data_IF_016362752841
#
_entry.id   IF_016362752841
#
_cell.length_a   1.000
_cell.length_b   1.000
_cell.length_c   1.000
_cell.angle_alpha   90.00
_cell.angle_beta   90.00
_cell.angle_gamma   90.00
#
_symmetry.space_group_name_H-M   'P 1'
#
loop_
_entity.id
_entity.type
_entity.pdbx_description
1 polymer ?
#
# COMPACT_ATOMS: atom_id res chain seq x y z
N UNK A 1 10.85 -33.19 0.08
CA UNK A 1 11.73 -32.97 0.95
C UNK A 1 11.72 -31.74 1.65
N UNK A 2 10.94 -31.46 2.93
CA UNK A 2 10.59 -29.74 3.39
C UNK A 2 11.88 -29.12 3.26
N UNK A 3 12.17 -28.59 2.29
CA UNK A 3 13.51 -27.57 1.75
C UNK A 3 13.87 -26.50 3.09
N UNK A 4 14.84 -26.33 3.67
CA UNK A 4 15.18 -25.85 4.66
C UNK A 4 15.42 -24.22 4.72
N UNK A 5 14.05 -23.51 5.10
CA UNK A 5 13.91 -21.96 5.02
C UNK A 5 15.37 -21.65 6.29
N UNK A 6 16.01 -20.70 5.32
CA UNK A 6 16.98 -20.26 6.27
C UNK A 6 16.44 -19.81 7.97
N UNK A 7 17.20 -19.39 8.66
CA UNK A 7 16.83 -18.83 10.25
C UNK A 7 17.09 -17.20 9.60
N UNK A 8 17.73 -16.81 8.90
CA UNK A 8 17.95 -15.51 8.77
C UNK A 8 16.05 -15.20 8.32
N UNK A 9 15.93 -15.54 6.71
CA UNK A 9 14.58 -15.34 6.33
C UNK A 9 13.68 -15.82 6.94
N UNK A 10 13.73 -16.78 8.14
CA UNK A 10 12.59 -16.48 9.12
C UNK A 10 12.46 -15.84 9.98
N UNK A 11 12.96 -14.97 10.08
CA UNK A 11 13.30 -13.99 11.39
C UNK A 11 13.08 -12.81 10.63
N UNK A 12 13.46 -12.74 9.28
CA UNK A 12 12.74 -11.22 8.61
C UNK A 12 11.34 -11.42 8.58
N UNK A 13 11.03 -12.48 8.11
CA UNK A 13 9.36 -12.64 7.49
C UNK A 13 8.60 -12.73 9.06
N UNK A 14 9.03 -13.23 10.02
CA UNK A 14 8.45 -13.00 11.94
C UNK A 14 8.92 -11.65 12.12
N UNK A 15 9.57 -11.02 11.88
CA UNK A 15 9.61 -9.12 12.45
C UNK A 15 8.79 -8.72 11.04
N UNK A 16 8.89 -8.85 9.70
CA UNK A 16 7.86 -8.38 9.60
C UNK A 16 6.41 -8.60 9.11
N UNK A 17 5.93 -9.70 9.89
CA UNK A 17 4.36 -10.32 10.40
C UNK A 17 4.29 -9.37 11.72
N UNK A 18 4.98 -9.55 12.84
CA UNK A 18 4.61 -8.74 13.87
C UNK A 18 5.01 -7.03 13.27
N UNK A 19 5.71 -6.57 13.00
CA UNK A 19 5.65 -4.95 12.97
C UNK A 19 4.66 -4.51 12.13
N UNK A 20 3.50 -5.57 10.88
CA UNK A 20 2.55 -5.28 9.85
C UNK A 20 1.46 -5.12 10.84
N UNK A 21 1.36 -5.78 12.04
CA UNK A 21 0.30 -5.96 12.95
C UNK A 21 -0.19 -4.41 13.27
N UNK A 22 0.14 -4.06 13.93
CA UNK A 22 0.24 -2.13 14.40
C UNK A 22 -0.45 -1.62 13.29
N UNK A 23 0.03 -1.87 12.09
CA UNK A 23 -0.41 -1.30 10.76
C UNK A 23 -2.03 -1.31 10.47
N UNK A 24 -2.18 -2.87 10.10
CA UNK A 24 -3.46 -2.96 10.42
C UNK A 24 -4.41 -2.91 11.03
N UNK A 25 -4.12 -1.98 13.26
CA UNK A 25 -4.51 -1.89 13.70
C UNK A 25 -5.28 -0.25 13.74
N UNK A 26 -3.90 0.27 12.95
CA UNK A 26 -3.81 1.73 13.00
C UNK A 26 -5.19 2.12 11.21
N UNK A 27 -5.22 1.57 10.25
CA UNK A 27 -5.78 1.80 9.24
C UNK A 27 -7.22 1.57 9.86
N UNK A 28 -7.84 1.24 10.87
CA UNK A 28 -9.29 1.03 11.29
C UNK A 28 -9.37 2.27 12.03
N UNK A 29 -8.27 2.40 13.68
CA UNK A 29 -8.69 2.42 14.49
C UNK A 29 -7.93 4.05 14.89
N UNK A 30 -6.80 4.59 13.92
CA UNK A 30 -6.80 6.01 14.24
C UNK A 30 -7.62 7.33 13.63
N UNK A 31 -8.25 7.02 12.45
CA UNK A 31 -9.27 8.21 12.17
C UNK A 31 -10.51 8.40 13.13
N UNK A 32 -10.78 7.10 13.63
CA UNK A 32 -11.79 6.72 14.53
C UNK A 32 -11.35 7.42 15.74
N UNK A 33 -10.36 7.54 16.05
CA UNK A 33 -9.82 7.72 17.76
C UNK A 33 -9.31 9.71 17.42
N UNK A 34 -9.01 10.05 16.25
CA UNK A 34 -8.53 11.05 16.39
C UNK A 34 -10.23 12.30 16.24
N UNK A 35 -11.59 11.68 15.53
CA UNK A 35 -12.27 12.03 15.98
C UNK A 35 -13.09 12.02 17.28
N UNK A 36 -13.32 11.05 18.19
CA UNK A 36 -13.42 10.93 19.82
C UNK A 36 -11.91 11.69 20.54
N UNK A 37 -11.06 12.48 19.56
CA UNK A 37 -10.22 13.01 20.42
C UNK A 37 -10.21 14.38 20.43
N UNK A 38 -11.69 15.09 19.52
CA UNK A 38 -11.86 16.30 19.11
C UNK A 38 -11.22 17.09 18.34
N UNK A 39 -10.59 16.22 17.28
CA UNK A 39 -9.75 16.47 16.08
C UNK A 39 -10.84 16.32 14.99
N UNK A 40 -11.11 17.57 14.05
CA UNK A 40 -12.09 17.66 12.84
C UNK A 40 -11.84 16.73 11.75
N UNK A 41 -12.54 16.50 10.89
CA UNK A 41 -12.27 15.47 9.56
C UNK A 41 -11.32 16.46 8.70
N UNK A 42 -11.79 17.43 8.64
CA UNK A 42 -11.12 18.18 7.67
C UNK A 42 -9.47 18.86 8.20
N UNK A 43 -8.95 18.63 9.30
CA UNK A 43 -7.50 18.28 10.10
C UNK A 43 -7.38 16.90 10.24
N UNK A 44 -7.62 16.48 10.21
CA UNK A 44 -7.16 14.49 10.37
C UNK A 44 -7.24 14.64 8.32
N UNK A 45 -7.85 14.94 7.71
CA UNK A 45 -7.58 14.96 6.60
C UNK A 45 -6.06 15.46 5.78
N UNK A 46 -5.48 17.06 6.29
CA UNK A 46 -4.57 17.51 6.34
C UNK A 46 -3.30 16.45 7.09
N UNK A 47 -3.51 16.08 8.19
CA UNK A 47 -2.69 15.43 8.91
C UNK A 47 -2.19 13.82 7.56
N UNK A 48 -2.99 13.02 7.30
CA UNK A 48 -3.36 12.26 6.11
C UNK A 48 -2.11 12.71 5.04
N UNK A 49 -2.49 13.88 4.61
CA UNK A 49 -1.85 14.34 3.58
C UNK A 49 -0.68 14.68 3.90
N UNK A 50 -0.26 15.60 4.79
CA UNK A 50 1.17 16.03 5.55
C UNK A 50 2.14 14.90 5.52
N UNK A 51 1.64 13.85 6.14
CA UNK A 51 2.45 12.42 6.29
C UNK A 51 2.93 11.59 5.11
N UNK A 52 2.08 11.54 4.12
CA UNK A 52 1.79 10.78 3.00
C UNK A 52 2.94 11.56 1.81
N UNK A 53 3.12 13.17 2.17
CA UNK A 53 4.09 13.67 1.21
C UNK A 53 5.13 13.55 2.06
N UNK A 54 5.24 13.79 3.20
CA UNK A 54 6.35 13.43 3.99
C UNK A 54 7.40 12.03 3.31
N UNK A 55 6.08 11.05 3.75
CA UNK A 55 6.24 9.50 2.90
C UNK A 55 7.06 9.46 2.03
N UNK A 56 6.33 9.98 0.76
CA UNK A 56 6.81 10.18 -0.13
C UNK A 56 8.16 10.47 -1.01
N UNK A 57 8.72 11.86 -0.02
CA UNK A 57 9.60 12.67 -0.07
C UNK A 57 10.88 11.57 -0.20
N UNK A 58 10.80 10.80 1.44
CA UNK A 58 11.25 9.84 2.23
C UNK A 58 11.95 8.61 1.31
N UNK A 59 10.81 8.26 0.63
CA UNK A 59 10.94 6.75 -0.34
C UNK A 59 11.88 7.48 -1.09
N UNK A 60 12.01 8.31 -2.31
CA UNK A 60 12.51 9.10 -2.95
C UNK A 60 14.18 8.96 -2.69
N UNK A 61 14.37 8.97 -1.65
CA UNK A 61 15.80 8.94 -1.20
C UNK A 61 16.11 7.63 -0.27
N UNK A 62 15.39 7.09 0.52
CA UNK A 62 15.26 6.10 0.90
C UNK A 62 16.35 5.02 0.78
N UNK A 63 16.47 4.35 -0.65
CA UNK A 63 17.39 3.61 -1.10
C UNK A 63 19.04 3.73 -1.11
N UNK A 64 18.96 5.33 -1.57
CA UNK A 64 20.54 5.66 -1.40
C UNK A 64 21.30 5.40 0.02
N UNK A 65 20.75 6.32 1.10
CA UNK A 65 21.09 6.08 2.41
C UNK A 65 21.01 4.81 2.77
N UNK A 66 20.13 3.54 2.28
CA UNK A 66 20.29 2.12 3.07
C UNK A 66 21.15 1.74 2.91
N UNK A 67 21.84 1.76 0.99
CA UNK A 67 23.02 1.55 0.89
C UNK A 67 24.18 2.42 1.23
N UNK A 68 24.48 3.13 1.71
CA UNK A 68 25.98 3.91 2.56
C UNK A 68 25.51 3.78 3.14
N UNK A 69 24.54 3.22 4.67
CA UNK A 69 24.54 3.27 6.01
C UNK A 69 24.02 1.59 6.35
N UNK A 70 24.14 0.68 5.53
CA UNK A 70 23.44 -0.51 6.04
C UNK A 70 22.15 -0.65 5.69
N UNK A 71 21.37 -1.94 5.19
CA UNK A 71 20.16 -2.41 5.09
C UNK A 71 19.83 -2.60 6.28
N UNK A 72 20.49 -3.36 7.49
CA UNK A 72 20.11 -4.04 8.49
C UNK A 72 19.82 -2.69 9.13
N UNK A 73 20.84 -1.78 9.46
CA UNK A 73 20.78 -0.64 10.36
C UNK A 73 19.20 0.11 10.09
N UNK A 74 19.22 0.02 8.97
CA UNK A 74 18.04 1.12 8.14
C UNK A 74 16.86 0.52 8.59
N UNK A 75 17.08 -0.77 8.56
CA UNK A 75 15.68 -1.47 8.62
C UNK A 75 15.13 -1.81 10.28
N UNK A 76 16.18 -1.99 10.69
CA UNK A 76 16.20 -1.64 12.45
C UNK A 76 15.38 -0.32 12.84
N UNK A 77 16.29 1.04 12.58
CA UNK A 77 15.94 2.31 12.82
C UNK A 77 14.44 2.26 11.91
N UNK A 78 14.16 2.25 10.64
CA UNK A 78 13.02 2.24 10.04
C UNK A 78 11.37 1.23 10.88
N UNK A 79 11.93 0.62 11.54
CA UNK A 79 11.32 -0.64 12.36
C UNK A 79 10.92 0.24 13.88
N UNK A 80 11.50 1.22 14.24
CA UNK A 80 11.53 1.43 15.68
C UNK A 80 11.00 3.25 15.23
N UNK A 81 11.24 3.79 14.47
CA UNK A 81 10.29 5.30 14.16
C UNK A 81 9.15 4.81 14.63
N UNK A 82 7.88 3.93 14.29
CA UNK A 82 6.62 4.22 14.66
C UNK A 82 6.84 3.83 16.20
N UNK A 83 7.57 3.60 17.37
CA UNK A 83 7.13 3.50 18.98
C UNK A 83 6.81 4.95 19.49
N UNK A 84 7.49 5.90 19.07
CA UNK A 84 7.31 7.31 19.73
C UNK A 84 5.91 7.28 19.37
N UNK A 85 5.92 7.19 18.10
CA UNK A 85 4.54 7.64 17.80
C UNK A 85 2.91 7.55 18.30
N UNK A 86 3.37 5.52 18.88
CA UNK A 86 2.37 4.86 19.23
C UNK A 86 2.12 5.36 21.31
N UNK A 87 3.85 5.78 21.56
CA UNK A 87 3.60 6.82 22.58
C UNK A 87 2.78 8.02 22.78
N UNK A 88 3.08 8.42 21.81
CA UNK A 88 2.28 10.27 21.55
C UNK A 88 0.49 9.65 21.62
N UNK A 89 -0.17 8.54 20.84
CA UNK A 89 -1.07 8.71 20.64
C UNK A 89 -1.96 7.92 21.28
N UNK A 90 -0.98 7.16 22.55
CA UNK A 90 -1.21 6.80 23.95
C UNK A 90 -1.55 8.18 25.05
N UNK A 91 -0.79 8.85 25.25
CA UNK A 91 -0.40 9.80 26.09
C UNK A 91 -0.93 11.18 25.93
N UNK A 92 -1.16 11.85 25.02
CA UNK A 92 -1.63 12.82 24.59
C UNK A 92 -3.08 13.31 23.02
N UNK A 93 -3.83 13.97 23.12
CA UNK A 93 -4.47 14.44 22.29
C UNK A 93 -4.48 15.92 21.72
N UNK A 94 -3.13 15.95 22.49
CA UNK A 94 -2.44 17.95 21.70
C UNK A 94 -1.98 17.55 20.39
N UNK A 95 -3.05 18.41 19.16
CA UNK A 95 -2.96 18.20 17.85
C UNK A 95 -1.36 18.53 17.34
N UNK A 96 -0.23 19.00 18.42
CA UNK A 96 0.88 19.77 17.69
C UNK A 96 1.84 17.89 17.51
N UNK A 97 1.92 17.33 18.82
CA UNK A 97 2.23 15.64 18.91
C UNK A 97 1.52 15.31 18.16
N UNK A 98 0.24 15.14 18.10
CA UNK A 98 -0.62 14.23 16.85
C UNK A 98 0.14 14.30 15.04
N UNK A 99 0.56 15.71 14.71
CA UNK A 99 0.88 15.56 13.70
C UNK A 99 2.44 14.92 13.96
N UNK A 100 3.09 15.59 14.56
CA UNK A 100 4.54 15.09 14.53
C UNK A 100 4.54 13.31 14.74
N UNK A 101 3.60 12.37 15.59
CA UNK A 101 3.57 11.37 15.78
C UNK A 101 2.90 10.21 14.02
N UNK A 102 2.33 11.49 13.40
CA UNK A 102 1.73 10.94 12.26
C UNK A 102 2.82 10.94 11.58
N UNK A 103 3.21 12.22 11.55
CA UNK A 103 4.87 12.13 10.27
C UNK A 103 5.87 10.90 10.57
N UNK A 104 5.99 11.06 11.94
CA UNK A 104 7.11 9.82 11.75
C UNK A 104 6.99 8.63 11.23
N UNK A 105 5.69 8.09 12.43
CA UNK A 105 5.11 6.48 12.25
C UNK A 105 4.03 6.53 11.60
N UNK A 106 3.30 7.50 10.78
CA UNK A 106 2.55 6.92 9.35
C UNK A 106 1.38 7.34 9.57
N UNK A 107 0.17 7.24 8.91
CA UNK A 107 -1.24 7.30 9.08
C UNK A 107 -1.61 6.44 7.97
N UNK A 108 -2.64 5.20 8.37
CA UNK A 108 -3.66 4.82 7.30
C UNK A 108 -2.45 3.95 6.27
N UNK A 109 -2.86 3.99 5.13
CA UNK A 109 -1.84 3.28 4.02
C UNK A 109 -0.02 3.70 3.91
N UNK A 110 -0.28 5.08 4.55
CA UNK A 110 1.52 6.15 4.06
C UNK A 110 1.85 5.66 5.80
N UNK A 111 2.72 4.84 5.41
CA UNK A 111 3.58 4.39 7.18
C UNK A 111 4.72 5.20 7.05
N UNK A 112 4.39 6.13 6.94
CA UNK A 112 4.98 7.34 7.68
C UNK A 112 6.80 7.46 6.99
N UNK A 113 7.52 8.42 7.70
CA UNK A 113 9.08 7.87 7.67
C UNK A 113 9.40 6.50 7.92
N UNK A 114 8.59 5.54 8.84
CA UNK A 114 9.15 4.08 8.93
C UNK A 114 8.85 3.86 7.88
N UNK A 115 7.89 3.29 7.15
CA UNK A 115 7.61 2.90 6.20
C UNK A 115 8.40 2.98 4.66
N UNK A 116 8.97 4.45 4.52
CA UNK A 116 9.81 4.54 3.46
C UNK A 116 11.12 3.56 4.16
N UNK A 117 11.27 3.35 4.82
CA UNK A 117 12.75 2.90 5.12
C UNK A 117 13.01 1.84 5.08
N UNK A 118 11.78 1.30 5.64
CA UNK A 118 12.02 -0.58 5.83
C UNK A 118 11.61 -1.12 4.87
N UNK A 119 10.91 -0.81 3.39
CA UNK A 119 10.11 -1.41 2.40
C UNK A 119 11.69 -2.04 1.56
N UNK A 120 12.30 -1.08 1.42
CA UNK A 120 13.46 -1.33 0.09
C UNK A 120 14.28 -2.03 1.17
N UNK A 121 14.60 -2.05 2.14
CA UNK A 121 15.61 -2.42 2.96
C UNK A 121 15.01 -3.95 2.93
N UNK A 122 13.80 -4.30 3.49
CA UNK A 122 13.45 -5.82 3.73
C UNK A 122 13.64 -6.54 2.23
N UNK A 123 13.05 -5.91 1.37
CA UNK A 123 12.92 -6.45 -0.19
C UNK A 123 14.01 -6.93 -0.76
N UNK A 124 15.14 -5.98 -0.36
CA UNK A 124 16.48 -6.32 -0.84
C UNK A 124 17.15 -7.20 0.50
N UNK A 125 16.80 -7.33 1.78
CA UNK A 125 17.83 -8.34 2.58
C UNK A 125 16.87 -10.06 1.96
N UNK A 126 15.28 -9.80 1.83
CA UNK A 126 14.79 -11.25 1.80
C UNK A 126 15.43 -11.81 0.18
N UNK A 127 15.69 -10.88 -1.01
CA UNK A 127 16.18 -11.44 -2.35
C UNK A 127 17.57 -12.36 -2.01
N UNK A 128 18.46 -11.39 -1.08
CA UNK A 128 19.82 -11.84 -0.56
C UNK A 128 19.30 -13.28 0.21
N UNK A 129 19.01 -13.57 1.02
CA UNK A 129 18.49 -14.41 2.31
C UNK A 129 18.14 -15.73 1.25
N UNK A 130 17.14 -15.30 0.14
CA UNK A 130 16.31 -16.67 -0.15
C UNK A 130 17.13 -16.84 -1.71
N UNK A 131 17.71 -18.25 -1.82
CA UNK A 131 18.29 -18.96 -3.08
C UNK A 131 16.93 -18.82 -4.31
N UNK A 132 17.78 -18.55 -5.39
CA UNK A 132 17.21 -18.29 -6.84
C UNK A 132 15.74 -19.38 -6.54
N UNK A 133 16.48 -20.49 -6.74
CA UNK A 133 15.19 -21.53 -6.35
C UNK A 133 13.62 -21.11 -5.68
N UNK A 134 14.20 -20.63 -4.40
CA UNK A 134 13.27 -20.39 -3.38
C UNK A 134 12.78 -19.00 -3.49
N UNK A 135 13.14 -17.92 -4.15
CA UNK A 135 12.82 -16.75 -4.43
C UNK A 135 11.35 -16.11 -4.47
N UNK A 136 11.06 -16.52 -5.55
CA UNK A 136 9.24 -16.94 -5.46
C UNK A 136 8.31 -17.40 -4.74
N UNK A 137 8.97 -18.64 -4.17
CA UNK A 137 8.42 -19.37 -2.92
C UNK A 137 8.31 -18.14 -1.52
N UNK A 138 9.33 -17.24 -1.58
CA UNK A 138 9.67 -16.83 0.00
C UNK A 138 8.89 -15.16 -0.24
N UNK A 139 8.90 -14.72 -1.37
CA UNK A 139 7.78 -13.35 -2.18
C UNK A 139 6.52 -13.59 -1.80
N UNK A 140 6.16 -14.97 -2.35
CA UNK A 140 5.08 -15.14 -1.96
C UNK A 140 4.07 -15.32 -0.63
N UNK A 141 4.80 -15.79 -0.23
CA UNK A 141 5.16 -16.45 1.65
C UNK A 141 5.07 -14.81 2.22
N UNK A 142 6.18 -14.12 2.07
CA UNK A 142 5.53 -13.15 2.52
C UNK A 142 4.50 -12.14 2.36
N UNK A 143 4.16 -12.13 1.12
CA UNK A 143 3.40 -11.17 1.11
C UNK A 143 1.88 -12.16 1.89
N UNK A 144 1.54 -13.41 1.75
CA UNK A 144 0.74 -13.79 2.33
C UNK A 144 0.75 -12.95 4.05
N UNK A 145 1.85 -13.60 4.47
CA UNK A 145 2.21 -12.93 6.04
C UNK A 145 2.04 -11.75 6.11
N UNK A 146 1.93 -10.74 5.31
CA UNK A 146 2.08 -9.59 5.43
C UNK A 146 -0.41 -9.54 5.18
N UNK A 147 -0.71 -9.41 4.51
CA UNK A 147 -2.37 -9.82 4.66
C UNK A 147 -2.35 -10.43 5.27
N UNK A 148 -2.23 -11.44 6.08
CA UNK A 148 -2.59 -12.44 7.66
C UNK A 148 -2.27 -11.08 8.86
N UNK A 149 -0.96 -10.61 8.43
CA UNK A 149 -0.47 -9.32 9.63
C UNK A 149 -1.68 -8.60 9.80
N UNK A 150 -2.29 -7.96 8.24
CA UNK A 150 -2.81 -6.59 8.66
C UNK A 150 -4.24 -6.93 9.26
N UNK A 151 -4.71 -8.31 9.02
CA UNK A 151 -6.13 -8.89 9.03
C UNK A 151 -5.91 -9.46 10.52
N UNK A 152 -5.15 -9.33 11.31
CA UNK A 152 -5.12 -9.85 12.60
C UNK A 152 -5.48 -8.24 13.49
N UNK A 153 -4.28 -7.30 12.83
CA UNK A 153 -4.13 -5.64 13.45
C UNK A 153 -5.69 -5.05 13.23
N UNK A 154 -6.65 -5.46 12.32
CA UNK A 154 -7.68 -5.15 11.97
C UNK A 154 -8.71 -5.86 13.14
N UNK A 155 -8.24 -6.76 13.40
CA UNK A 155 -9.04 -7.34 14.34
C UNK A 155 -9.19 -7.21 15.56
N UNK A 156 -8.14 -7.01 16.19
CA UNK A 156 -7.34 -6.42 17.57
C UNK A 156 -8.02 -4.72 17.41
N UNK A 157 -8.42 -3.93 16.45
CA UNK A 157 -9.47 -3.00 16.47
C UNK A 157 -11.16 -2.95 17.34
N UNK A 158 -11.02 -3.97 17.66
CA UNK A 158 -11.75 -4.35 18.61
C UNK A 158 -11.43 -4.11 20.09
N UNK A 159 -10.43 -3.99 20.53
CA UNK A 159 -9.98 -4.14 21.63
C UNK A 159 -10.47 -3.02 22.55
N UNK A 160 -10.19 -1.72 22.15
CA UNK A 160 -10.66 -0.22 22.51
C UNK A 160 -12.18 -0.62 22.91
N UNK A 161 -13.31 -0.94 21.96
CA UNK A 161 -14.54 -1.18 22.54
C UNK A 161 -14.74 -2.42 23.71
N UNK A 162 -14.27 -3.48 23.22
CA UNK A 162 -14.45 -4.33 24.61
C UNK A 162 -13.51 -3.89 25.89
N UNK A 163 -12.48 -2.93 26.00
CA UNK A 163 -12.15 -2.53 27.35
C UNK A 163 -13.58 -1.28 28.14
N UNK A 164 -14.31 -0.82 26.79
CA UNK A 164 -15.14 -0.05 27.87
C UNK A 164 -16.25 -0.80 27.82
N UNK A 165 -16.91 -1.43 26.87
CA UNK A 165 -18.06 -2.44 27.25
C UNK A 165 -17.62 -3.57 28.75
N UNK A 166 -16.74 -3.76 28.54
CA UNK A 166 -16.64 -5.06 29.57
C UNK A 166 -16.04 -4.50 30.74
N UNK A 167 -15.10 -3.74 30.66
CA UNK A 167 -14.37 -3.20 31.94
C UNK A 167 -14.36 -1.68 32.22
N UNK A 168 -15.34 -0.96 31.56
CA UNK A 168 -16.29 0.61 32.21
C UNK A 168 -14.90 1.44 32.02
N UNK A 169 -13.66 1.25 31.21
CA UNK A 169 -12.50 1.65 30.79
C UNK A 169 -13.35 3.23 30.31
N UNK A 170 -12.25 4.63 30.27
CA UNK A 170 -13.25 5.47 29.78
C UNK A 170 -13.21 5.79 28.20
N UNK A 171 -13.37 6.74 27.54
CA UNK A 171 -13.62 6.71 26.09
C UNK A 171 -11.89 6.52 25.61
N UNK A 172 -11.34 7.72 25.83
CA UNK A 172 -9.92 7.55 25.19
C UNK A 172 -8.74 7.14 26.26
N UNK A 173 -9.29 6.93 27.06
CA UNK A 173 -8.11 5.93 27.77
C UNK A 173 -8.09 4.44 27.46
N UNK A 174 -9.03 3.72 26.81
CA UNK A 174 -9.29 2.36 26.13
C UNK A 174 -8.45 2.43 25.22
N UNK A 175 -7.59 3.82 24.37
CA UNK A 175 -7.02 3.42 23.29
C UNK A 175 -5.31 3.19 24.01
N UNK A 176 -4.99 3.65 25.49
CA UNK A 176 -3.70 3.74 25.53
C UNK A 176 -3.14 2.28 25.76
N UNK A 177 -3.74 1.70 25.89
CA UNK A 177 -3.15 -0.56 26.43
C UNK A 177 -2.99 -0.41 25.25
N UNK A 178 -4.12 -0.64 24.00
CA UNK A 178 -3.62 -1.02 22.37
C UNK A 178 -2.37 0.05 22.00
N UNK A 179 -2.26 1.03 21.86
CA UNK A 179 -1.29 1.80 21.66
C UNK A 179 0.27 1.28 22.31
N UNK A 180 0.27 1.42 23.17
CA UNK A 180 1.52 0.38 23.70
C UNK A 180 1.65 -0.90 23.70
N UNK A 181 0.85 -1.65 23.85
CA UNK A 181 0.70 -2.76 23.24
C UNK A 181 1.25 -2.72 21.43
N UNK A 182 1.39 -2.05 20.46
CA UNK A 182 1.31 -1.90 19.13
C UNK A 182 2.69 -1.40 19.15
N UNK A 183 3.41 -0.32 20.18
CA UNK A 183 4.84 0.24 20.50
C UNK A 183 5.51 -0.89 20.76
N UNK A 184 5.27 -2.44 22.08
CA UNK A 184 6.01 -3.08 22.51
C UNK A 184 6.40 -4.02 21.10
N UNK A 185 5.02 -4.33 20.37
CA UNK A 185 4.79 -5.58 19.36
C UNK A 185 6.32 -4.61 18.07
N UNK A 186 6.17 -3.65 18.15
CA UNK A 186 7.04 -3.12 16.78
C UNK A 186 8.66 -2.74 17.53
N UNK A 187 8.82 -2.71 18.88
CA UNK A 187 9.93 -3.05 19.84
C UNK A 187 10.48 -4.49 19.32
N UNK A 188 9.54 -5.78 19.64
CA UNK A 188 9.92 -6.84 19.55
C UNK A 188 9.82 -7.44 18.08
N UNK A 189 9.36 -6.69 17.39
CA UNK A 189 9.90 -6.74 15.91
C UNK A 189 11.12 -6.41 15.56
N UNK A 190 11.50 -5.27 15.57
CA UNK A 190 13.04 -4.89 16.03
C UNK A 190 14.10 -6.03 16.29
N UNK A 191 13.80 -6.45 17.68
CA UNK A 191 14.62 -7.09 18.41
C UNK A 191 14.62 -8.26 17.28
N UNK A 192 14.15 -9.49 16.77
CA UNK A 192 14.26 -10.32 15.75
C UNK A 192 15.35 -9.82 14.73
N UNK A 193 15.37 -8.54 14.17
CA UNK A 193 16.50 -8.41 12.89
C UNK A 193 17.76 -8.15 13.34
N UNK A 194 17.86 -7.66 15.43
CA UNK A 194 19.12 -8.05 15.85
C UNK A 194 20.14 -9.00 15.40
N UNK A 195 19.59 -10.63 15.71
CA UNK A 195 20.66 -11.34 15.26
C UNK A 195 20.84 -11.69 13.95
N UNK A 196 19.96 -10.65 12.43
CA UNK A 196 20.22 -10.81 11.15
C UNK A 196 21.97 -10.76 11.01
N UNK A 197 22.45 -10.80 9.92
CA UNK A 197 23.73 -10.52 9.43
C UNK A 197 23.49 -9.71 8.12
N UNK A 198 24.33 -8.86 7.37
CA UNK A 198 24.19 -8.62 6.12
C UNK A 198 25.57 -8.94 5.36
N UNK A 199 25.50 -9.50 4.32
CA UNK A 199 26.39 -9.96 3.47
C UNK A 199 26.83 -8.72 2.58
N UNK A 200 28.23 -8.42 2.88
CA UNK A 200 28.94 -7.58 2.84
C UNK A 200 29.17 -7.48 0.96
N UNK A 201 29.59 -8.82 0.53
CA UNK A 201 29.60 -8.71 -0.96
C UNK A 201 28.94 -8.15 -2.15
N UNK A 202 27.74 -8.16 -1.67
CA UNK A 202 26.65 -7.52 -2.60
C UNK A 202 26.46 -6.00 -3.19
N UNK A 203 27.40 -5.37 -2.15
CA UNK A 203 27.55 -4.47 -2.23
C UNK A 203 27.67 -3.17 -3.29
N UNK A 204 28.80 -3.78 -4.06
CA UNK A 204 29.88 -3.54 -5.57
C UNK A 204 28.52 -3.18 -6.62
N UNK A 205 27.53 -3.87 -7.15
CA UNK A 205 27.03 -4.16 -8.49
C UNK A 205 25.97 -3.04 -8.86
N UNK A 206 25.91 -1.70 -8.24
CA UNK A 206 24.89 -0.98 -9.50
C UNK A 206 25.66 0.46 -9.78
N UNK A 207 25.57 -0.14 -10.89
CA UNK A 207 25.84 0.65 -11.95
C UNK A 207 24.64 1.66 -11.67
N UNK A 208 24.92 3.19 -11.88
CA UNK A 208 23.91 4.07 -11.65
C UNK A 208 23.21 4.25 -13.19
N UNK A 209 22.00 3.32 -13.05
CA UNK A 209 21.41 3.93 -14.28
C UNK A 209 21.39 5.18 -14.41
N UNK A 210 21.22 6.67 -15.69
CA UNK A 210 20.76 7.51 -16.15
C UNK A 210 19.45 8.21 -15.69
N UNK A 211 19.65 9.27 -14.79
CA UNK A 211 17.97 9.77 -14.30
C UNK A 211 17.24 10.17 -15.25
N UNK A 212 17.15 9.86 -16.25
CA UNK A 212 16.19 10.05 -17.52
C UNK A 212 15.70 9.18 -18.21
N UNK A 213 14.83 8.37 -18.37
CA UNK A 213 14.43 7.28 -19.40
C UNK A 213 14.26 8.22 -20.64
N UNK A 214 15.19 7.86 -21.49
CA UNK A 214 14.60 8.02 -22.92
C UNK A 214 13.91 7.06 -23.91
N UNK A 215 13.99 5.94 -23.53
CA UNK A 215 13.49 4.67 -24.90
C UNK A 215 11.94 4.61 -24.10
N UNK A 216 11.76 4.29 -22.93
CA UNK A 216 10.47 3.85 -22.36
C UNK A 216 9.51 5.02 -21.96
N UNK A 217 9.68 6.20 -22.49
CA UNK A 217 8.86 7.61 -22.15
C UNK A 217 7.53 7.13 -22.00
N UNK A 218 7.11 6.76 -23.00
CA UNK A 218 5.34 6.08 -23.34
C UNK A 218 4.82 5.66 -22.80
N UNK A 219 5.36 4.93 -22.08
CA UNK A 219 5.25 3.25 -21.57
C UNK A 219 5.02 3.71 -19.71
N UNK A 220 6.09 4.74 -19.56
CA UNK A 220 6.28 5.38 -17.93
C UNK A 220 5.15 6.74 -17.95
N UNK A 221 5.11 6.94 -19.27
CA UNK A 221 3.66 8.23 -19.20
C UNK A 221 2.51 7.48 -18.85
N UNK A 222 2.69 6.71 -19.90
CA UNK A 222 0.75 6.10 -19.87
C UNK A 222 0.09 5.57 -18.45
N UNK A 223 1.60 4.54 -17.83
CA UNK A 223 1.89 3.81 -16.37
C UNK A 223 1.86 5.20 -15.25
N UNK A 224 2.41 5.90 -15.41
CA UNK A 224 2.08 7.09 -14.46
C UNK A 224 1.05 7.90 -14.40
N UNK A 225 0.30 7.61 -15.60
CA UNK A 225 -1.00 8.62 -15.99
C UNK A 225 -2.29 7.49 -15.11
N UNK A 226 -1.93 6.19 -15.21
CA UNK A 226 -2.80 5.31 -14.94
C UNK A 226 -2.75 4.49 -13.22
N UNK A 227 -1.66 5.11 -12.36
CA UNK A 227 -1.33 4.81 -11.13
C UNK A 227 -1.69 6.51 -10.41
N UNK A 228 -1.71 7.46 -10.86
CA UNK A 228 -1.73 8.91 -10.92
C UNK A 228 -3.09 8.59 -10.49
N UNK A 229 -4.03 8.06 -10.92
CA UNK A 229 -5.32 8.31 -11.43
C UNK A 229 -5.96 7.17 -10.24
N UNK A 230 -5.00 5.97 -10.03
CA UNK A 230 -5.37 5.13 -8.76
C UNK A 230 -5.08 5.34 -7.45
N UNK A 231 -3.75 6.09 -6.93
CA UNK A 231 -3.44 7.10 -6.30
C UNK A 231 -4.40 7.81 -5.41
N UNK A 232 -4.83 8.73 -6.35
CA UNK A 232 -5.82 10.06 -5.98
C UNK A 232 -7.04 9.61 -5.52
N UNK A 233 -8.10 8.49 -6.22
CA UNK A 233 -8.85 7.72 -6.04
C UNK A 233 -8.47 7.11 -4.76
N UNK A 234 -7.89 6.30 -4.43
CA UNK A 234 -7.27 5.55 -2.95
C UNK A 234 -7.37 6.32 -2.03
N UNK A 235 -6.65 7.49 -2.28
CA UNK A 235 -6.42 8.98 -1.16
C UNK A 235 -7.42 9.22 -0.97
N UNK A 236 -8.38 9.69 -1.96
CA UNK A 236 -9.58 10.55 -1.68
C UNK A 236 -10.83 9.72 -0.79
N UNK A 237 -10.78 8.38 -1.93
CA UNK A 237 -12.17 7.51 -0.97
C UNK A 237 -11.94 6.21 -0.35
N UNK A 238 -10.68 6.07 -0.19
CA UNK A 238 -10.22 5.00 1.08
C UNK A 238 -9.44 4.92 2.18
N UNK A 239 -8.38 5.92 2.46
CA UNK A 239 -7.88 6.28 3.26
C UNK A 239 -8.58 6.89 4.80
N UNK A 240 -9.52 7.38 4.37
CA UNK A 240 -10.33 7.89 5.27
C UNK A 240 -11.94 7.34 5.51
N UNK A 241 -12.10 6.53 4.80
CA UNK A 241 -13.05 5.35 4.92
C UNK A 241 -14.08 4.69 6.39
N UNK A 242 -13.17 4.50 7.01
CA UNK A 242 -13.33 3.91 8.24
C UNK A 242 -14.08 5.09 8.90
N UNK A 243 -13.48 6.59 8.91
CA UNK A 243 -14.09 7.26 9.41
C UNK A 243 -15.49 7.59 8.86
N UNK A 244 -15.62 7.65 6.80
CA UNK A 244 -16.84 7.81 6.77
C UNK A 244 -17.88 7.23 6.84
N UNK A 245 -17.53 5.23 7.30
CA UNK A 245 -18.29 4.54 8.10
C UNK A 245 -19.06 5.14 9.12
N UNK A 246 -17.86 5.33 10.23
CA UNK A 246 -18.32 5.74 11.47
C UNK A 246 -19.05 7.48 11.69
N UNK A 247 -18.75 7.95 10.65
CA UNK A 247 -19.82 9.68 10.42
C UNK A 247 -21.09 8.86 10.13
N UNK A 248 -21.60 7.87 8.93
CA UNK A 248 -22.44 7.56 8.01
C UNK A 248 -23.27 6.74 8.81
N UNK A 249 -22.37 5.74 9.32
CA UNK A 249 -23.21 4.76 9.73
C UNK A 249 -24.04 4.92 11.29
N UNK A 250 -22.84 5.12 12.21
CA UNK A 250 -22.43 5.01 13.55
C UNK A 250 -21.39 4.36 14.06
N UNK A 251 -21.20 3.69 13.44
CA UNK A 251 -20.27 1.94 13.59
C UNK A 251 -18.67 2.63 14.29
N UNK A 252 -18.45 1.74 14.92
CA UNK A 252 -17.57 1.64 15.65
C UNK A 252 -16.00 1.13 14.86
N UNK A 253 -15.34 0.89 15.81
CA UNK A 253 -14.03 -0.02 15.23
C UNK A 253 -13.81 -1.60 15.66
N UNK A 254 -14.68 -2.06 16.53
CA UNK A 254 -15.19 -3.32 16.83
C UNK A 254 -15.94 -3.77 15.76
N UNK A 255 -16.72 -2.86 15.14
CA UNK A 255 -17.87 -3.85 13.90
C UNK A 255 -16.88 -3.26 12.42
N UNK A 256 -16.46 -2.32 12.02
CA UNK A 256 -15.10 -2.51 11.18
C UNK A 256 -14.35 -3.40 11.61
N UNK A 257 -13.03 -3.58 12.22
CA UNK A 257 -12.24 -4.79 12.42
C UNK A 257 -12.41 -5.95 11.58
N UNK A 258 -13.61 -6.75 11.48
CA UNK A 258 -13.91 -8.07 11.02
C UNK A 258 -13.97 -7.71 9.60
N UNK A 259 -14.64 -6.17 8.90
CA UNK A 259 -14.39 -6.46 7.60
C UNK A 259 -13.29 -5.88 6.54
N UNK A 260 -12.19 -5.35 8.12
CA UNK A 260 -11.13 -5.11 6.75
C UNK A 260 -10.28 -6.13 6.94
N UNK A 261 -10.38 -6.94 8.00
CA UNK A 261 -9.80 -8.40 8.12
C UNK A 261 -10.33 -9.19 7.05
N UNK A 262 -11.16 -9.44 6.35
CA UNK A 262 -11.86 -10.03 5.41
C UNK A 262 -11.68 -9.68 4.39
N UNK A 263 -11.26 -8.18 3.87
CA UNK A 263 -11.06 -7.59 2.95
C UNK A 263 -9.69 -8.10 2.74
N UNK A 264 -8.50 -8.08 3.74
CA UNK A 264 -7.39 -8.50 3.33
C UNK A 264 -7.20 -10.03 3.07
N UNK A 265 -7.94 -11.04 3.86
CA UNK A 265 -8.35 -12.45 3.36
C UNK A 265 -8.77 -12.46 2.08
N UNK A 266 -9.76 -12.44 1.91
CA UNK A 266 -10.15 -12.37 0.70
C UNK A 266 -9.13 -11.89 -0.56
N UNK A 267 -8.02 -10.40 -0.17
CA UNK A 267 -6.84 -10.76 -1.05
C UNK A 267 -6.19 -11.81 -1.77
N UNK A 268 -5.86 -12.32 -0.50
CA UNK A 268 -5.45 -13.52 -0.73
C UNK A 268 -5.85 -14.83 -2.10
N UNK A 269 -6.94 -14.29 -2.11
CA UNK A 269 -7.54 -15.77 -3.52
C UNK A 269 -7.67 -15.19 -4.65
N UNK A 270 -7.17 -13.55 -4.92
CA UNK A 270 -6.28 -13.07 -6.18
C UNK A 270 -5.78 -14.09 -6.83
N UNK A 271 -4.80 -14.66 -6.03
CA UNK A 271 -3.80 -15.69 -6.66
C UNK A 271 -4.36 -16.98 -7.65
N UNK A 272 -5.53 -17.10 -7.30
CA UNK A 272 -6.17 -18.16 -7.78
C UNK A 272 -6.85 -18.16 -8.95
N UNK A 273 -7.89 -16.75 -9.28
CA UNK A 273 -8.39 -15.92 -10.58
C UNK A 273 -7.14 -15.37 -11.37
N UNK A 274 -6.12 -14.79 -11.07
CA UNK A 274 -4.82 -14.34 -11.54
C UNK A 274 -5.01 -15.01 -13.22
N UNK A 275 -4.38 -16.59 -13.14
CA UNK A 275 -3.92 -17.26 -14.54
C UNK A 275 -5.21 -17.57 -15.30
N UNK A 276 -6.36 -17.71 -14.92
CA UNK A 276 -7.55 -17.59 -15.68
C UNK A 276 -7.88 -16.58 -16.36
N UNK A 277 -7.98 -15.72 -15.78
CA UNK A 277 -8.33 -13.83 -16.35
C UNK A 277 -6.87 -13.53 -17.53
N UNK A 278 -5.76 -13.91 -17.04
CA UNK A 278 -4.86 -13.52 -18.06
C UNK A 278 -4.96 -14.37 -19.27
N UNK A 279 -5.27 -15.58 -19.37
CA UNK A 279 -5.45 -16.64 -20.25
C UNK A 279 -6.73 -15.59 -21.03
N UNK A 280 -7.73 -15.38 -20.58
CA UNK A 280 -8.96 -14.95 -21.30
C UNK A 280 -9.41 -13.20 -21.69
N UNK A 281 -8.79 -12.41 -20.89
CA UNK A 281 -8.80 -11.24 -21.24
C UNK A 281 -7.53 -10.65 -22.04
N UNK A 282 -6.38 -11.18 -21.01
CA UNK A 282 -5.14 -10.68 -21.52
C UNK A 282 -4.61 -9.57 -20.28
N UNK A 283 -3.47 -8.72 -20.17
CA UNK A 283 -2.86 -7.90 -19.19
C UNK A 283 -4.06 -6.94 -19.18
N UNK A 284 -3.87 -6.05 -19.81
CA UNK A 284 -5.03 -4.61 -20.36
C UNK A 284 -6.11 -4.53 -19.83
N UNK A 285 -6.90 -5.22 -20.50
CA UNK A 285 -8.65 -5.73 -20.36
C UNK A 285 -8.79 -6.41 -18.82
N UNK A 286 -7.71 -6.69 -18.56
CA UNK A 286 -8.19 -7.50 -16.85
C UNK A 286 -7.61 -6.33 -15.87
N UNK A 287 -6.91 -5.20 -16.47
CA UNK A 287 -6.61 -4.41 -15.46
C UNK A 287 -7.91 -3.45 -15.32
N UNK A 288 -8.47 -3.13 -16.88
CA UNK A 288 -9.78 -2.15 -17.20
C UNK A 288 -10.80 -2.25 -16.32
N UNK A 289 -11.03 -4.19 -16.44
CA UNK A 289 -12.17 -4.97 -15.17
C UNK A 289 -12.06 -4.63 -14.40
N UNK A 290 -11.30 -4.99 -13.72
CA UNK A 290 -10.76 -5.17 -11.94
C UNK A 290 -11.36 -3.68 -11.49
N UNK A 291 -10.89 -2.42 -12.75
CA UNK A 291 -10.60 -1.26 -11.95
C UNK A 291 -11.78 -0.52 -12.02
N UNK A 292 -12.14 -0.72 -12.93
CA UNK A 292 -13.92 -0.38 -13.21
C UNK A 292 -14.83 -0.88 -12.55
N UNK A 293 -14.49 -2.66 -11.99
CA UNK A 293 -15.88 -3.31 -11.48
C UNK A 293 -15.25 -2.76 -9.45
N UNK A 294 -14.15 -2.53 -9.18
CA UNK A 294 -13.77 -1.90 -8.17
C UNK A 294 -14.28 -0.34 -7.75
N UNK A 295 -14.22 0.82 -9.00
CA UNK A 295 -14.47 1.76 -8.88
C UNK A 295 -16.44 1.92 -8.62
N UNK A 296 -16.75 0.87 -9.21
CA UNK A 296 -18.53 0.68 -9.22
C UNK A 296 -19.00 0.19 -8.01
N UNK A 297 -17.95 -0.50 -7.34
CA UNK A 297 -18.43 -0.97 -5.77
C UNK A 297 -18.47 0.31 -5.00
N UNK A 298 -17.30 1.24 -5.52
CA UNK A 298 -17.32 2.22 -4.63
C UNK A 298 -17.94 3.40 -5.15
N UNK A 299 -19.05 2.91 -6.20
CA UNK A 299 -20.11 4.09 -6.35
C UNK A 299 -21.18 3.81 -5.60
N UNK A 300 -21.23 2.07 -5.43
CA UNK A 300 -22.58 1.96 -4.55
C UNK A 300 -22.42 1.86 -3.50
N UNK A 301 -21.35 2.09 -2.73
CA UNK A 301 -20.92 2.06 -1.42
C UNK A 301 -21.99 3.58 -0.93
N UNK A 302 -22.15 4.21 -1.63
CA UNK A 302 -22.66 5.67 -1.35
C UNK A 302 -24.09 5.45 -1.54
N UNK A 303 -24.99 4.54 -1.85
CA UNK A 303 -26.11 3.88 -2.36
C UNK A 303 -26.74 3.08 -1.34
N UNK A 304 -25.69 2.00 -0.29
CA UNK A 304 -26.51 1.57 0.26
C UNK A 304 -26.87 1.73 1.64
N UNK A 305 -28.19 0.87 1.82
CA UNK A 305 -28.92 1.24 2.91
C UNK A 305 -28.70 1.17 4.36
N UNK A 306 -27.68 -0.08 4.34
CA UNK A 306 -27.11 -0.35 5.06
C UNK A 306 -25.70 -0.37 5.69
N UNK A 307 -24.68 -0.57 6.57
CA UNK A 307 -23.54 -0.81 6.83
C UNK A 307 -22.68 -2.40 6.45
N UNK A 308 -23.81 -3.14 6.47
CA UNK A 308 -23.10 -4.79 6.16
C UNK A 308 -23.21 -4.27 4.89
N UNK A 309 -23.96 -4.01 3.85
CA UNK A 309 -24.30 -4.31 2.49
C UNK A 309 -22.80 -3.23 1.95
N UNK A 310 -22.77 -1.75 2.75
CA UNK A 310 -21.22 -1.15 2.46
C UNK A 310 -20.14 -1.78 2.37
N UNK A 311 -20.42 -2.36 3.85
CA UNK A 311 -18.69 -2.99 4.02
C UNK A 311 -18.72 -3.89 2.87
N UNK A 312 -19.52 -4.86 2.49
CA UNK A 312 -19.76 -5.84 1.56
C UNK A 312 -18.66 -5.15 0.07
N UNK A 313 -19.42 -4.18 -0.33
CA UNK A 313 -18.75 -3.56 -1.41
C UNK A 313 -17.53 -3.37 -0.81
N UNK A 314 -16.78 -2.95 0.78
CA UNK A 314 -15.86 -2.27 0.33
C UNK A 314 -14.99 -3.25 0.20
N UNK A 315 -15.25 -5.12 0.87
CA UNK A 315 -14.28 -6.34 0.87
C UNK A 315 -14.14 -6.33 -0.39
N UNK A 316 -15.15 -6.69 -1.45
CA UNK A 316 -14.91 -6.55 -2.92
C UNK A 316 -13.83 -5.67 -3.67
N UNK A 317 -14.72 -4.30 -3.16
CA UNK A 317 -14.01 -3.13 -4.00
C UNK A 317 -12.55 -3.86 -3.87
N UNK A 318 -11.96 -4.32 -3.04
CA UNK A 318 -10.83 -4.50 -1.90
C UNK A 318 -9.77 -5.49 -2.93
N UNK A 319 -11.06 -6.79 -3.10
CA UNK A 319 -10.47 -7.78 -4.02
C UNK A 319 -10.34 -7.75 -5.57
N UNK A 320 -10.98 -6.85 -6.30
CA UNK A 320 -10.94 -6.33 -6.83
C UNK A 320 -9.32 -5.35 -7.82
N UNK A 321 -9.51 -4.65 -6.52
CA UNK A 321 -7.94 -3.34 -6.78
C UNK A 321 -6.65 -4.62 -6.38
N UNK A 322 -6.49 -5.25 -5.58
CA UNK A 322 -5.61 -6.12 -5.49
C UNK A 322 -5.28 -7.04 -6.52
N UNK A 323 -6.95 -7.47 -7.10
CA UNK A 323 -6.39 -8.31 -8.19
C UNK A 323 -5.67 -7.69 -9.64
N UNK A 324 -5.58 -6.61 -9.76
CA UNK A 324 -5.02 -5.83 -10.73
C UNK A 324 -4.00 -5.39 -10.36
N UNK A 325 -3.07 -5.21 -9.41
CA UNK A 325 -2.23 -4.92 -8.77
C UNK A 325 -0.76 -5.85 -9.62
N UNK A 326 -0.32 -7.05 -9.99
CA UNK A 326 0.61 -8.07 -10.44
C UNK A 326 -0.21 -7.65 -12.15
N UNK A 327 -0.89 -7.40 -12.67
CA UNK A 327 -0.81 -7.19 -14.21
C UNK A 327 -0.85 -5.53 -14.06
N UNK A 328 -0.77 -4.56 -13.62
CA UNK A 328 -0.02 -3.50 -13.62
C UNK A 328 1.28 -3.82 -13.76
N UNK A 329 1.53 -4.29 -13.05
CA UNK A 329 3.63 -4.06 -12.83
C UNK A 329 4.06 -5.01 -13.74
N UNK A 330 3.52 -6.03 -14.48
CA UNK A 330 3.57 -6.71 -15.66
C UNK A 330 3.67 -5.98 -16.73
N UNK A 331 2.78 -5.06 -17.03
CA UNK A 331 2.55 -4.37 -18.33
C UNK A 331 3.81 -2.87 -17.94
N UNK A 332 3.81 -2.58 -16.60
CA UNK A 332 5.57 -1.67 -17.08
C UNK A 332 6.62 -2.52 -17.28
N UNK A 333 6.57 -3.97 -16.68
CA UNK A 333 8.07 -4.49 -17.46
C UNK A 333 8.04 -5.03 -18.43
N UNK A 334 6.82 -5.65 -19.34
CA UNK A 334 6.60 -5.79 -20.46
C UNK A 334 7.37 -4.33 -21.59
N UNK A 335 6.61 -3.42 -21.21
CA UNK A 335 6.71 -2.30 -22.10
C UNK A 335 7.66 -1.28 -21.78
N UNK A 336 8.76 -1.57 -20.82
CA UNK A 336 9.69 -0.91 -20.71
C UNK A 336 11.35 -1.65 -20.68
N UNK A 337 12.54 -0.88 -21.28
CA UNK A 337 13.51 -1.70 -21.66
C UNK A 337 14.25 -2.28 -20.40
N UNK A 338 15.00 -3.19 -20.53
CA UNK A 338 15.42 -3.34 -19.13
C UNK A 338 16.43 -2.34 -18.34
N UNK A 339 16.94 -1.74 -18.91
CA UNK A 339 18.23 -1.24 -18.36
C UNK A 339 17.06 0.10 -17.70
N UNK A 340 15.94 0.66 -18.14
CA UNK A 340 15.28 1.66 -17.83
C UNK A 340 14.05 1.04 -16.42
N UNK A 341 13.94 0.00 -16.12
CA UNK A 341 12.72 -0.72 -15.58
C UNK A 341 12.46 -0.26 -14.25
N UNK A 342 14.13 0.10 -13.62
CA UNK A 342 14.16 0.24 -12.02
C UNK A 342 13.97 1.93 -12.11
N UNK A 343 14.32 2.52 -12.94
CA UNK A 343 13.65 4.28 -13.09
C UNK A 343 11.90 4.32 -13.27
N UNK A 344 11.54 3.09 -14.04
CA UNK A 344 10.35 3.44 -14.45
C UNK A 344 9.22 2.87 -13.13
N UNK A 345 10.01 2.02 -12.19
CA UNK A 345 8.90 1.34 -11.27
C UNK A 345 9.46 2.77 -10.02
N UNK A 346 10.51 3.04 -9.73
CA UNK A 346 10.38 4.14 -9.00
C UNK A 346 9.98 5.95 -9.05
N UNK A 347 9.30 5.80 -10.85
CA UNK A 347 9.16 7.11 -11.39
C UNK A 347 7.24 6.62 -10.47
N UNK A 348 6.76 5.79 -11.23
CA UNK A 348 5.51 4.89 -10.96
C UNK A 348 5.00 5.28 -9.46
N UNK A 349 5.91 4.59 -8.49
CA UNK A 349 6.01 4.69 -6.87
C UNK A 349 5.82 5.81 -6.61
N UNK A 350 6.43 7.30 -7.04
CA UNK A 350 6.59 8.41 -6.59
C UNK A 350 5.40 9.64 -7.38
N UNK A 351 4.74 8.91 -8.26
CA UNK A 351 3.27 9.79 -8.73
C UNK A 351 2.04 8.89 -8.19
N UNK A 352 2.61 7.41 -7.52
CA UNK A 352 1.46 7.04 -6.92
C UNK A 352 1.40 7.63 -5.15
N UNK A 353 2.21 7.33 -4.90
CA UNK A 353 2.33 8.18 -3.39
C UNK A 353 2.24 9.26 -3.38
N UNK A 354 3.06 10.43 -4.42
CA UNK A 354 2.04 12.05 -4.16
C UNK A 354 0.88 12.25 -4.54
N UNK A 355 0.14 11.49 -5.28
CA UNK A 355 -1.43 11.49 -5.40
C UNK A 355 -2.08 11.17 -4.59
N UNK A 356 -1.65 10.11 -4.12
CA UNK A 356 -2.38 9.25 -2.56
C UNK A 356 -2.31 9.94 -1.77
N UNK A 357 -1.76 10.77 -1.52
CA UNK A 357 -1.19 12.10 -0.28
C UNK A 357 -2.44 12.74 -0.37
N UNK A 358 -2.27 13.41 -1.67
CA UNK A 358 -3.29 14.59 -1.77
C UNK A 358 -4.33 14.25 -1.67
N UNK A 359 -5.27 13.40 -1.92
CA UNK A 359 -6.62 12.71 -1.49
C UNK A 359 -7.32 13.08 -0.40
N UNK A 360 -6.91 12.44 0.71
CA UNK A 360 -7.19 12.80 2.36
C UNK A 360 -7.74 13.96 2.62
N UNK A 361 -6.68 15.59 2.31
CA UNK A 361 -7.34 16.42 2.22
C UNK A 361 -8.56 16.94 1.59
N UNK A 362 -9.10 16.53 0.46
CA UNK A 362 -10.10 16.64 -0.03
C UNK A 362 -11.42 15.70 0.52
N UNK A 363 -10.65 14.37 1.50
CA UNK A 363 -11.74 13.69 1.51
C UNK A 363 -11.87 14.30 3.12
N UNK A 364 -11.17 14.51 3.69
CA UNK A 364 -11.77 15.35 5.19
C UNK A 364 -12.10 16.61 5.18
N UNK A 365 -11.98 17.75 4.37
CA UNK A 365 -12.61 18.64 4.22
C UNK A 365 -14.72 18.35 3.47
N UNK A 366 -14.27 17.24 2.70
CA UNK A 366 -15.85 17.00 2.27
C UNK A 366 -16.53 16.67 3.62
N UNK A 367 -15.72 15.56 4.47
CA UNK A 367 -16.68 14.87 5.33
C UNK A 367 -16.51 15.70 6.43
N UNK A 368 -16.15 16.79 7.11
CA UNK A 368 -16.24 17.83 7.77
C UNK A 368 -17.29 18.67 7.28
N UNK A 369 -17.58 18.64 6.12
CA UNK A 369 -18.43 19.16 5.45
C UNK A 369 -20.16 18.49 5.15
N UNK A 370 -20.12 17.49 6.22
CA UNK A 370 -21.26 16.46 6.04
C UNK A 370 -21.72 15.97 4.03
N UNK A 371 -20.19 16.02 3.63
CA UNK A 371 -20.73 15.89 2.04
C UNK A 371 -20.08 14.29 1.99
N UNK A 372 -20.84 13.52 1.91
CA UNK A 372 -20.65 11.98 2.26
C UNK A 372 -20.18 11.34 0.82
N UNK A 373 -20.93 11.69 -0.26
CA UNK A 373 -21.22 10.96 -1.45
C UNK A 373 -19.84 11.48 -2.34
N UNK A 374 -19.88 12.59 -2.12
CA UNK A 374 -18.86 13.16 -3.33
C UNK A 374 -17.25 11.97 -3.12
N UNK A 375 -16.54 11.97 -1.84
CA UNK A 375 -15.04 11.35 -1.74
C UNK A 375 -14.85 10.20 -2.42
N UNK A 376 -16.42 9.14 -2.37
CA UNK A 376 -16.23 7.82 -2.54
C UNK A 376 -16.60 7.96 -4.59
N UNK A 377 -17.31 8.93 -5.22
CA UNK A 377 -17.78 8.84 -6.30
C UNK A 377 -16.67 9.56 -7.22
N UNK A 378 -16.06 10.64 -6.68
CA UNK A 378 -14.52 11.29 -7.35
C UNK A 378 -13.56 9.90 -7.30
N UNK A 379 -13.60 9.09 -6.04
CA UNK A 379 -12.50 7.66 -6.27
C UNK A 379 -12.97 7.19 -6.92
N UNK A 380 -14.50 6.37 -7.15
CA UNK A 380 -14.69 5.55 -8.46
C UNK A 380 -15.17 6.04 -9.74
N UNK A 381 -14.69 7.38 -10.27
CA UNK A 381 -14.21 8.29 -10.98
C UNK A 381 -13.06 7.78 -11.82
N UNK A 382 -11.62 8.25 -10.82
CA UNK A 382 -10.43 7.94 -10.85
C UNK A 382 -10.19 6.73 -11.01
N UNK A 383 -11.03 5.86 -10.62
CA UNK A 383 -10.50 4.16 -10.40
C UNK A 383 -11.28 3.48 -12.35
N UNK A 384 -12.37 4.63 -12.64
CA UNK A 384 -12.70 3.99 -13.94
C UNK A 384 -11.56 4.64 -14.95
N UNK A 385 -11.14 6.14 -14.41
CA UNK A 385 -9.52 6.51 -15.06
C UNK A 385 -8.62 5.99 -15.62
N UNK A 386 -8.09 5.52 -14.51
CA UNK A 386 -6.84 4.58 -14.22
C UNK A 386 -7.24 3.27 -14.77
N UNK A 387 -8.30 2.63 -14.81
CA UNK A 387 -8.70 1.37 -15.44
C UNK A 387 -8.46 1.78 -17.22
N UNK A 388 -9.26 2.58 -17.74
CA UNK A 388 -9.53 3.18 -19.06
C UNK A 388 -7.61 3.53 -19.53
N UNK A 389 -6.72 4.47 -18.48
CA UNK A 389 -5.34 4.64 -19.03
C UNK A 389 -4.44 3.12 -19.04
N UNK A 390 -4.85 2.25 -17.97
CA UNK A 390 -4.11 0.69 -18.45
C UNK A 390 -4.57 0.58 -19.43
N UNK A 391 -6.07 -0.28 -19.60
CA UNK A 391 -6.30 -0.53 -21.18
C UNK A 391 -6.47 -0.60 -22.08
N UNK A 392 -6.76 0.99 -22.65
CA UNK A 392 -6.52 1.67 -23.75
C UNK A 392 -5.39 1.76 -23.80
N UNK A 393 -4.28 2.75 -22.88
CA UNK A 393 -2.86 3.36 -23.06
C UNK A 393 -2.04 2.18 -23.43
N UNK A 394 -2.54 1.44 -22.58
CA UNK A 394 -0.99 -0.38 -23.22
C UNK A 394 -1.09 -0.86 -24.34
N UNK A 395 -3.04 -1.05 -24.41
CA UNK A 395 -3.49 -2.01 -25.77
C UNK A 395 -2.66 -1.17 -26.83
N UNK A 396 -3.28 0.20 -27.10
CA UNK A 396 -2.07 1.07 -28.03
C UNK A 396 -0.80 1.26 -28.02
N UNK A 397 0.02 0.75 -26.94
CA UNK A 397 1.59 0.50 -26.96
C UNK A 397 2.01 -0.63 -27.50
N UNK A 398 1.50 -1.86 -26.85
CA UNK A 398 1.62 -3.02 -27.03
C UNK A 398 1.52 -3.42 -28.80
N UNK A 399 0.57 -2.85 -29.46
CA UNK A 399 0.19 -2.78 -30.82
C UNK A 399 0.81 -1.92 -31.71
N UNK A 400 1.14 -1.00 -31.43
CA UNK A 400 2.26 -0.08 -31.90
C UNK A 400 3.93 -0.78 -32.33
N UNK A 401 4.10 -1.41 -30.62
CA UNK A 401 5.37 -2.05 -30.90
C UNK A 401 5.42 -3.69 -31.74
N UNK A 402 4.16 -4.03 -31.49
CA UNK A 402 4.66 -5.15 -32.50
C UNK A 402 4.56 -5.10 -33.96
N UNK A 403 3.80 -3.96 -34.21
CA UNK A 403 3.91 -3.44 -35.84
C UNK A 403 4.95 -2.55 -36.54
N UNK A 404 6.20 -2.58 -35.33
CA UNK A 404 7.12 -1.72 -35.26
C UNK A 404 8.41 -3.11 -35.34
N UNK A 405 7.54 -4.31 -34.69
CA UNK A 405 8.92 -5.46 -34.92
C UNK A 405 8.34 -5.81 -36.38
N UNK A 406 7.00 -5.92 -36.58
CA UNK A 406 6.91 -6.88 -37.88
C UNK A 406 7.58 -6.28 -39.12
N UNK A 407 7.36 -4.73 -38.95
CA UNK A 407 8.12 -4.55 -39.86
C UNK A 407 10.03 -4.22 -40.08
N UNK A 408 10.17 -4.13 -38.97
CA UNK A 408 11.98 -4.44 -38.49
C UNK A 408 12.75 -5.60 -39.39
N UNK A 409 11.68 -6.68 -39.39
CA UNK A 409 11.64 -8.14 -39.75
C UNK A 409 11.71 -8.35 -41.42
N UNK A 410 10.13 -7.44 -41.52
CA UNK A 410 10.13 -7.40 -43.48
C UNK A 410 11.17 -6.61 -43.79
N UNK A 411 11.64 -5.33 -43.58
CA UNK A 411 12.93 -5.12 -44.46
C UNK A 411 14.45 -6.04 -44.19
N UNK A 412 14.65 -6.82 -43.07
CA UNK A 412 15.67 -8.23 -43.42
C UNK A 412 15.77 -8.80 -44.03
N UNK A 413 14.40 -8.79 -44.69
CA UNK A 413 14.24 -10.74 -45.95
C UNK A 413 14.34 -9.60 -47.03
N UNK A 414 14.10 -8.29 -46.76
CA UNK A 414 13.87 -7.32 -48.57
C UNK A 414 15.71 -7.37 -49.00
N UNK A 415 16.32 -6.90 -48.29
CA UNK A 415 17.83 -6.82 -48.11
C UNK A 415 18.52 -8.08 -48.39
N UNK A 416 17.94 -9.25 -48.21
CA UNK A 416 19.06 -10.31 -48.71
C UNK A 416 18.59 -11.20 -50.04
N UNK A 417 17.56 -10.54 -50.64
CA UNK A 417 17.39 -10.76 -52.23
C UNK A 417 17.82 -10.38 -53.49
N UNK A 418 19.07 -9.55 -52.89
CA UNK A 418 19.58 -8.29 -54.35
C UNK A 418 21.15 -8.98 -54.75
#
# INVERSE_FOLDING_TARGET
MREYVPRGTRLLLASAFVSTVPMGYLLVVLPLYLVRAGIEPAFIGLLYTVSGLVTSLIVAFSGVFADRWGRRRFLIAGTLIPVPSYIVFATTTDPIWLIAASILGGVGLANGAAGALTVSSFDAMLAEKASESQRTRVFAASQALWSLALAFGSVAAAVPTLLRTSFGVGDLESYRLPYLAMAALTVAAAALLVPLREDVSVRAARVASGWLPRRSRPAIATYALGIGFLGFGLGIAVQLLPLWFGLRFGVNEADLGPWYAAAQLLSLGTVFVIPFLERRLGGPRTVLFALSASGTCLAYIVLAPVFTVAASLFVLRGFFTNLSWPFQQSLLMTATVPEERATAVGAGFAVWGFTNALGPLASGALLGAGVFALPLLLGALMYFGGGLAFGIGFSRLLARRARQEVAAVGSFGADGSA
#
